data_IF_877161501875
#
_entry.id   IF_877161501875
#
_cell.length_a   1.000
_cell.length_b   1.000
_cell.length_c   1.000
_cell.angle_alpha   90.00
_cell.angle_beta   90.00
_cell.angle_gamma   90.00
#
_symmetry.space_group_name_H-M   'P 1'
#
loop_
_entity.id
_entity.type
_entity.pdbx_description
1 polymer ?
#
# COMPACT_ATOMS: atom_id res chain seq x y z
N UNK A 1 -2.30 -19.48 -21.41
CA UNK A 1 -2.17 -18.79 -20.01
C UNK A 1 -3.23 -18.54 -19.65
N UNK A 2 -3.96 -19.62 -18.67
CA UNK A 2 -4.86 -19.25 -17.77
C UNK A 2 -5.03 -18.61 -16.58
N UNK A 3 -5.52 -17.72 -16.42
CA UNK A 3 -5.28 -17.17 -15.41
C UNK A 3 -5.70 -17.79 -14.19
N UNK A 4 -4.25 -17.54 -13.37
CA UNK A 4 -4.56 -18.64 -12.04
C UNK A 4 -4.63 -17.37 -10.94
N UNK A 5 -6.10 -17.30 -11.32
CA UNK A 5 -6.62 -16.59 -9.69
C UNK A 5 -6.48 -17.65 -8.53
N UNK A 6 -5.37 -16.78 -7.47
CA UNK A 6 -5.05 -17.50 -6.33
C UNK A 6 -6.44 -17.96 -5.59
N UNK A 7 -6.99 -18.69 -5.27
CA UNK A 7 -8.27 -19.51 -4.45
C UNK A 7 -8.53 -19.22 -3.14
N UNK A 8 -7.46 -19.72 -2.33
CA UNK A 8 -7.03 -19.81 -0.77
C UNK A 8 -6.96 -18.43 -0.17
N UNK A 9 -6.74 -17.17 -0.82
CA UNK A 9 -6.79 -15.77 -0.31
C UNK A 9 -8.52 -15.67 -0.16
N UNK A 10 -9.57 -15.70 -0.55
CA UNK A 10 -10.83 -15.69 -1.25
C UNK A 10 -11.86 -16.05 -0.04
N UNK A 11 -11.65 -16.67 0.83
CA UNK A 11 -12.59 -17.37 1.93
C UNK A 11 -12.21 -16.76 2.86
N UNK A 12 -10.82 -16.28 3.96
CA UNK A 12 -10.73 -15.29 4.97
C UNK A 12 -10.77 -13.98 4.50
N UNK A 13 -11.45 -13.32 3.14
CA UNK A 13 -11.51 -12.48 2.90
C UNK A 13 -13.18 -11.76 2.66
N UNK A 14 -14.09 -13.25 1.97
CA UNK A 14 -15.07 -12.90 2.46
C UNK A 14 -15.86 -12.47 3.83
N UNK A 15 -15.29 -13.13 4.87
CA UNK A 15 -15.34 -12.31 6.50
C UNK A 15 -14.71 -11.50 7.22
N UNK A 16 -13.92 -10.59 6.76
CA UNK A 16 -13.21 -9.28 6.95
C UNK A 16 -13.80 -8.16 6.20
N UNK A 17 -14.52 -8.63 4.48
CA UNK A 17 -15.35 -7.61 4.01
C UNK A 17 -16.63 -7.34 4.44
N UNK A 18 -17.65 -8.26 5.32
CA UNK A 18 -18.84 -8.45 5.54
C UNK A 18 -19.08 -7.27 6.70
N UNK A 19 -17.67 -7.37 7.98
CA UNK A 19 -17.87 -6.39 8.64
C UNK A 19 -17.43 -5.33 8.43
N UNK A 20 -17.30 -5.04 7.45
CA UNK A 20 -16.80 -3.29 7.08
C UNK A 20 -18.28 -2.64 6.63
N UNK A 21 -18.86 -3.25 5.87
CA UNK A 21 -20.12 -2.72 5.34
C UNK A 21 -21.37 -1.49 6.46
N UNK A 22 -20.31 -1.54 7.50
CA UNK A 22 -21.57 -0.50 8.20
C UNK A 22 -20.55 0.37 8.93
N UNK A 23 -18.99 0.67 8.18
CA UNK A 23 -18.72 1.57 8.76
C UNK A 23 -18.40 2.81 7.49
N UNK A 24 -19.20 2.97 6.38
CA UNK A 24 -19.29 4.02 5.28
C UNK A 24 -20.50 5.05 5.71
N UNK A 25 -19.77 5.72 7.03
CA UNK A 25 -20.09 6.86 7.10
C UNK A 25 -19.43 8.19 5.94
N UNK A 26 -19.96 9.09 5.19
CA UNK A 26 -19.39 10.13 4.39
C UNK A 26 -18.67 10.69 5.69
N UNK A 27 -17.48 10.75 4.68
CA UNK A 27 -16.39 11.98 4.62
C UNK A 27 -15.58 12.33 3.08
N UNK A 28 -16.10 13.83 2.76
CA UNK A 28 -15.02 13.99 1.84
C UNK A 28 -14.06 13.52 1.79
N UNK A 29 -13.51 13.23 0.24
CA UNK A 29 -12.49 12.74 -0.21
C UNK A 29 -11.27 12.82 0.36
N UNK A 30 -10.62 12.55 1.48
CA UNK A 30 -9.38 12.63 1.98
C UNK A 30 -8.98 11.28 1.82
N UNK A 31 -7.57 11.29 0.81
CA UNK A 31 -6.66 9.86 0.73
C UNK A 31 -5.85 9.74 1.75
N UNK A 32 -5.91 8.54 2.83
CA UNK A 32 -4.90 8.38 3.51
C UNK A 32 -4.64 6.68 3.10
N UNK A 33 -3.40 6.45 3.69
CA UNK A 33 -2.61 5.14 3.79
C UNK A 33 -1.88 4.85 4.88
N UNK A 34 -2.21 3.98 5.66
CA UNK A 34 -1.92 3.61 7.25
C UNK A 34 -0.61 2.62 6.88
N UNK A 35 0.33 2.91 7.51
CA UNK A 35 1.61 2.15 7.60
C UNK A 35 2.20 1.75 8.24
N UNK A 36 2.96 0.61 8.92
CA UNK A 36 3.72 0.37 9.84
C UNK A 36 4.84 1.30 10.40
N UNK A 37 5.62 0.99 11.54
CA UNK A 37 6.63 2.50 11.79
C UNK A 37 7.67 1.62 11.21
N UNK A 38 8.50 2.15 11.55
CA UNK A 38 9.49 1.91 10.59
C UNK A 38 9.85 1.71 9.05
N UNK A 39 8.62 1.86 8.69
CA UNK A 39 8.23 1.80 6.78
C UNK A 39 8.85 3.06 6.62
N UNK A 40 10.09 2.64 5.42
CA UNK A 40 10.93 4.18 4.91
C UNK A 40 9.74 4.64 4.03
N UNK A 41 10.14 5.76 3.71
CA UNK A 41 9.31 6.82 2.84
C UNK A 41 10.03 7.52 2.20
N UNK A 42 10.17 7.62 0.75
CA UNK A 42 10.68 8.41 -0.41
C UNK A 42 10.45 10.17 0.41
N UNK A 43 10.82 10.72 0.42
CA UNK A 43 10.86 12.22 0.42
C UNK A 43 11.85 13.11 -0.03
N UNK A 44 11.72 14.04 -0.48
CA UNK A 44 12.73 15.17 -0.40
C UNK A 44 14.06 15.18 -0.58
N UNK A 45 14.15 15.00 0.80
CA UNK A 45 15.57 14.58 1.79
C UNK A 45 16.01 13.53 1.92
N UNK A 46 15.48 12.16 1.00
CA UNK A 46 15.87 11.03 1.14
C UNK A 46 14.82 9.62 1.71
N UNK A 47 14.99 8.90 1.47
CA UNK A 47 14.34 7.87 2.42
C UNK A 47 14.19 7.95 4.47
N UNK A 48 13.45 8.33 4.89
CA UNK A 48 12.96 8.54 6.07
C UNK A 48 11.54 7.69 6.65
N UNK A 49 12.06 7.57 7.60
CA UNK A 49 10.87 6.59 8.43
C UNK A 49 9.79 7.21 8.58
N UNK A 50 8.55 6.33 8.87
CA UNK A 50 7.55 6.93 8.61
C UNK A 50 6.85 7.89 10.09
N UNK A 51 7.69 7.19 10.73
CA UNK A 51 7.23 7.85 12.31
C UNK A 51 7.84 8.98 12.64
N UNK A 52 8.86 9.73 11.34
CA UNK A 52 9.93 10.78 11.90
C UNK A 52 8.74 11.77 11.36
N UNK A 53 7.96 11.63 9.73
CA UNK A 53 7.18 12.72 8.71
C UNK A 53 6.73 13.34 10.00
N UNK A 54 6.35 14.77 9.55
CA UNK A 54 5.53 16.09 10.27
C UNK A 54 4.45 16.58 8.99
N UNK A 55 3.36 17.04 9.19
CA UNK A 55 2.45 17.88 8.60
C UNK A 55 3.73 19.03 7.69
N UNK A 56 3.40 18.72 6.46
CA UNK A 56 4.21 19.73 5.42
C UNK A 56 5.59 18.83 4.85
N UNK A 57 5.57 18.14 5.12
CA UNK A 57 6.67 17.38 4.76
C UNK A 57 6.29 17.16 3.28
N UNK A 58 7.54 17.03 2.04
CA UNK A 58 7.22 16.85 0.88
C UNK A 58 8.11 15.58 0.41
N UNK A 59 7.06 14.56 0.54
CA UNK A 59 6.86 12.56 -0.07
C UNK A 59 6.78 12.78 -1.26
N UNK A 60 8.08 12.79 -2.52
CA UNK A 60 8.18 12.18 -3.45
C UNK A 60 6.76 10.87 -3.82
N UNK A 61 6.15 11.53 -4.68
CA UNK A 61 4.59 10.87 -5.85
C UNK A 61 4.86 10.44 -6.56
N UNK A 62 4.48 9.48 -7.38
CA UNK A 62 4.38 9.19 -9.05
C UNK A 62 2.79 9.96 -9.22
N UNK A 63 2.27 10.55 -8.44
CA UNK A 63 1.05 11.16 -9.48
C UNK A 63 1.40 12.39 -9.88
N UNK A 64 2.48 13.11 -8.63
CA UNK A 64 2.43 14.79 -8.97
C UNK A 64 4.01 15.19 -8.75
N UNK A 65 4.96 14.37 -8.15
CA UNK A 65 5.76 14.33 -8.23
C UNK A 65 5.88 14.81 -6.32
N UNK A 66 6.97 16.03 -5.97
CA UNK A 66 6.90 16.33 -4.45
C UNK A 66 5.25 16.99 -3.68
N UNK A 67 4.59 16.18 -2.78
CA UNK A 67 3.01 16.59 -2.12
C UNK A 67 3.39 16.41 -0.89
N UNK A 68 2.85 17.86 -0.43
CA UNK A 68 3.02 18.12 1.35
C UNK A 68 2.62 16.95 1.46
N UNK A 69 2.77 16.49 2.67
CA UNK A 69 1.62 15.81 3.66
C UNK A 69 0.86 16.33 4.63
N UNK A 70 -0.38 16.40 4.70
CA UNK A 70 -1.21 17.15 5.13
C UNK A 70 -1.63 17.07 6.90
N UNK A 71 -1.79 15.80 6.98
CA UNK A 71 -1.72 15.23 8.57
C UNK A 71 -1.13 13.82 8.64
N UNK A 72 -0.54 14.16 9.63
CA UNK A 72 0.13 12.26 9.90
C UNK A 72 -0.83 12.23 11.32
N UNK A 73 -1.10 10.63 11.66
CA UNK A 73 -1.72 10.12 13.03
C UNK A 73 -0.98 9.14 13.79
N UNK A 74 -0.32 8.61 14.84
CA UNK A 74 0.21 7.79 15.15
C UNK A 74 -0.85 6.77 15.90
N UNK A 75 -1.03 5.87 15.76
CA UNK A 75 -2.00 4.73 16.82
C UNK A 75 -1.05 2.98 16.61
N UNK A 76 -1.91 2.27 17.43
CA UNK A 76 -1.76 1.60 17.79
C UNK A 76 -2.95 0.61 17.77
N UNK A 77 -3.23 -0.83 16.73
CA UNK A 77 -4.20 -1.50 16.68
C UNK A 77 -3.63 -2.96 15.97
N UNK A 78 -4.76 -3.50 17.02
CA UNK A 78 -4.78 -5.30 16.16
C UNK A 78 -5.17 -5.24 14.50
N UNK A 79 -4.59 -5.74 13.67
CA UNK A 79 -4.79 -5.57 12.21
C UNK A 79 -4.57 -6.77 11.34
N UNK A 80 -5.14 -7.38 10.50
CA UNK A 80 -4.28 -8.11 9.58
C UNK A 80 -3.03 -7.42 9.03
N UNK A 81 -2.18 -8.29 8.85
CA UNK A 81 -0.85 -8.42 7.90
C UNK A 81 -0.37 -9.00 7.21
N UNK A 82 0.00 -8.52 6.35
CA UNK A 82 0.91 -8.82 4.92
C UNK A 82 2.57 -9.27 4.71
N UNK A 83 2.97 -9.73 5.00
CA UNK A 83 4.68 -9.71 4.66
C UNK A 83 4.64 -9.87 3.27
N UNK A 84 5.75 -9.24 2.52
CA UNK A 84 6.25 -8.93 1.72
C UNK A 84 8.04 -9.50 1.92
N UNK A 85 8.40 -10.25 1.53
CA UNK A 85 10.25 -10.30 1.78
C UNK A 85 10.38 -9.59 0.51
N UNK A 86 11.55 -9.20 1.31
CA UNK A 86 12.78 -8.43 0.15
C UNK A 86 13.16 -8.77 -1.09
N UNK A 87 12.49 -8.06 -2.34
CA UNK A 87 12.47 -9.01 -3.96
C UNK A 87 11.24 -9.56 -4.20
N UNK A 88 10.53 -9.80 -3.43
CA UNK A 88 9.73 -10.77 -3.78
C UNK A 88 8.70 -10.18 -4.51
N UNK A 89 8.61 -8.98 -5.04
CA UNK A 89 8.08 -8.55 -6.47
C UNK A 89 9.17 -7.64 -8.03
N UNK A 90 10.25 -8.56 -7.38
CA UNK A 90 11.42 -8.34 -8.44
C UNK A 90 12.09 -7.04 -8.58
N UNK A 91 12.98 -6.84 -9.04
CA UNK A 91 14.48 -6.04 -9.47
C UNK A 91 14.17 -4.87 -8.33
N UNK A 92 14.72 -5.73 -7.05
CA UNK A 92 15.33 -4.97 -5.62
C UNK A 92 13.72 -4.99 -4.87
N UNK A 93 12.31 -4.64 -5.25
CA UNK A 93 11.31 -4.43 -4.46
C UNK A 93 10.10 -5.57 -3.79
N UNK A 94 9.96 -5.40 -2.29
CA UNK A 94 10.22 -4.10 -1.69
C UNK A 94 11.77 -4.21 -1.23
N UNK A 95 12.53 -2.91 -1.16
CA UNK A 95 14.07 -2.71 -1.16
C UNK A 95 14.53 -3.17 0.13
N UNK A 96 13.61 -3.68 0.90
CA UNK A 96 13.63 -4.87 2.45
C UNK A 96 12.52 -5.28 2.88
N UNK A 97 12.56 -6.13 3.71
CA UNK A 97 10.89 -6.79 4.50
C UNK A 97 10.27 -5.84 4.97
N UNK A 98 8.97 -5.50 4.14
CA UNK A 98 8.07 -5.09 4.49
C UNK A 98 6.33 -5.84 4.72
N UNK A 99 6.01 -5.15 5.72
CA UNK A 99 4.74 -5.66 6.52
C UNK A 99 3.62 -4.31 5.89
N UNK A 100 2.38 -4.70 5.63
CA UNK A 100 1.55 -3.86 5.03
C UNK A 100 0.37 -4.26 5.53
N UNK A 101 -0.83 -3.60 6.02
CA UNK A 101 -2.16 -4.10 6.34
C UNK A 101 -2.52 -4.66 4.97
N UNK A 102 -3.85 -5.60 5.46
CA UNK A 102 -3.97 -6.63 4.11
C UNK A 102 -5.24 -5.84 3.14
N UNK A 103 -5.70 -4.62 3.56
CA UNK A 103 -6.02 -4.47 2.61
C UNK A 103 -5.54 -2.86 1.84
N UNK A 104 -4.10 -2.72 2.35
CA UNK A 104 -3.40 -1.57 1.67
C UNK A 104 -3.38 -1.65 0.14
N UNK A 105 -3.90 -0.40 -0.69
CA UNK A 105 -3.44 -0.42 -1.76
C UNK A 105 -2.29 -0.82 -2.83
N UNK A 106 -1.77 -1.76 -2.83
CA UNK A 106 -0.27 -1.38 -3.80
C UNK A 106 -0.95 -1.22 -5.73
N UNK A 107 0.10 -0.64 -5.91
CA UNK A 107 0.57 -0.01 -7.58
C UNK A 107 1.34 -1.45 -8.19
N UNK A 108 0.91 -2.28 -8.72
CA UNK A 108 1.96 -3.40 -9.52
C UNK A 108 1.55 -2.55 -10.93
N UNK A 109 2.89 -2.65 -11.59
CA UNK A 109 2.61 -2.37 -13.13
C UNK A 109 3.30 -3.37 -13.85
N UNK A 110 3.64 -2.94 -14.96
CA UNK A 110 4.69 -3.75 -16.09
C UNK A 110 4.41 -4.98 -16.44
N UNK A 111 5.15 -5.98 -16.69
CA UNK A 111 5.15 -7.55 -17.10
C UNK A 111 4.34 -8.17 -15.83
N UNK A 112 4.47 -7.49 -14.82
CA UNK A 112 3.95 -8.24 -13.57
C UNK A 112 2.53 -7.57 -13.39
N UNK A 113 2.21 -6.49 -13.63
CA UNK A 113 0.61 -6.31 -13.35
C UNK A 113 -0.28 -6.98 -14.52
N UNK A 114 0.76 -6.89 -16.32
CA UNK A 114 0.61 -7.67 -17.42
C UNK A 114 -0.14 -9.24 -16.87
N UNK A 115 0.77 -9.99 -16.04
CA UNK A 115 0.83 -11.70 -15.60
C UNK A 115 -0.19 -11.62 -14.81
N UNK A 116 -0.54 -10.74 -14.15
CA UNK A 116 -1.19 -11.37 -12.76
C UNK A 116 -3.05 -10.53 -13.30
N UNK A 117 -2.90 -9.55 -13.52
CA UNK A 117 -4.07 -8.58 -13.33
C UNK A 117 -4.57 -7.93 -15.28
N UNK A 118 -3.81 -8.95 -16.11
CA UNK A 118 -3.78 -8.39 -17.67
C UNK A 118 -3.96 -7.35 -18.14
N UNK A 119 -3.40 -6.31 -17.29
CA UNK A 119 -3.51 -4.97 -17.29
C UNK A 119 -1.83 -4.45 -17.51
N UNK A 120 -1.95 -3.14 -17.96
CA UNK A 120 -0.23 -2.89 -17.83
C UNK A 120 -0.08 -2.30 -16.20
N UNK A 121 -1.08 -1.70 -16.02
CA UNK A 121 -0.93 -1.33 -14.26
C UNK A 121 -2.34 -1.44 -13.14
N UNK A 122 -1.94 -2.09 -12.05
CA UNK A 122 -3.06 -2.08 -11.46
C UNK A 122 -3.39 -1.84 -9.74
N UNK A 123 -3.94 -0.90 -9.36
CA UNK A 123 -4.20 -0.71 -8.09
C UNK A 123 -4.98 -2.23 -7.07
N UNK A 124 -4.04 -2.61 -6.15
CA UNK A 124 -4.92 -4.24 -5.89
C UNK A 124 -4.37 -3.87 -4.50
N UNK A 125 -5.52 -4.19 -3.53
CA UNK A 125 -5.33 -4.89 -2.12
C UNK A 125 -3.76 -5.89 -1.84
N UNK A 126 -3.19 -5.67 -0.78
CA UNK A 126 -1.96 -6.48 -0.23
C UNK A 126 -2.36 -7.91 -0.43
N UNK A 127 -3.28 -7.95 -0.07
CA UNK A 127 -3.92 -9.51 0.00
C UNK A 127 -3.66 -10.25 -1.06
N UNK A 128 -4.21 -9.69 -2.69
CA UNK A 128 -4.68 -10.54 -3.90
C UNK A 128 -3.06 -10.41 -4.21
N UNK A 129 -2.05 -10.47 -3.60
CA UNK A 129 -0.60 -10.59 -3.77
C UNK A 129 0.13 -11.63 -3.50
N UNK A 130 -0.70 -12.18 -2.17
CA UNK A 130 -0.20 -13.31 -1.14
C UNK A 130 0.07 -14.78 -2.26
N UNK A 131 0.88 -15.19 -2.19
CA UNK A 131 1.73 -16.62 -2.80
C UNK A 131 1.87 -18.04 -2.27
N UNK A 132 2.09 -17.15 -0.71
CA UNK A 132 2.59 -17.98 0.31
C UNK A 132 3.89 -18.34 0.40
N UNK A 133 4.68 -18.04 -0.51
CA UNK A 133 6.12 -18.28 -0.40
C UNK A 133 6.97 -16.78 -0.08
N UNK A 134 6.72 -15.94 -0.58
CA UNK A 134 7.22 -14.84 -0.38
C UNK A 134 6.77 -13.44 -0.06
N UNK A 135 5.16 -13.41 -0.27
CA UNK A 135 4.14 -12.87 -0.12
C UNK A 135 3.09 -13.61 0.86
N UNK A 136 3.40 -13.38 2.46
CA UNK A 136 2.28 -14.50 3.43
C UNK A 136 1.51 -13.42 3.95
N UNK A 137 0.43 -14.12 4.64
CA UNK A 137 -0.46 -14.29 5.49
C UNK A 137 -0.06 -13.81 6.91
N UNK A 138 0.10 -13.22 7.74
CA UNK A 138 0.88 -12.58 9.00
C UNK A 138 -0.61 -13.02 10.53
N UNK A 139 -1.37 -13.01 9.43
CA UNK A 139 -2.81 -13.05 10.54
C UNK A 139 -2.78 -11.73 11.11
N UNK A 140 -3.62 -12.00 12.75
CA UNK A 140 -3.77 -10.68 13.55
C UNK A 140 -2.61 -10.18 14.02
N UNK A 141 -1.71 -9.35 13.59
CA UNK A 141 -0.90 -8.57 14.25
C UNK A 141 -0.98 -7.27 14.82
N UNK A 142 -0.65 -6.86 16.53
CA UNK A 142 -0.62 -5.82 17.12
C UNK A 142 0.74 -4.71 16.70
N UNK A 143 0.10 -4.23 15.84
CA UNK A 143 0.49 -2.74 14.81
C UNK A 143 1.02 -1.78 15.84
N UNK A 144 1.71 -1.00 15.48
CA UNK A 144 2.14 0.55 15.45
C UNK A 144 1.92 1.05 14.08
N UNK A 145 1.45 2.06 14.44
CA UNK A 145 0.98 2.50 12.61
C UNK A 145 1.15 3.97 12.57
N UNK A 146 1.33 4.88 11.48
CA UNK A 146 1.13 6.04 11.33
C UNK A 146 0.23 6.07 9.96
N UNK A 147 -0.76 6.92 10.23
CA UNK A 147 -1.81 6.83 9.39
C UNK A 147 -1.09 8.41 8.16
N UNK A 148 -0.95 8.49 7.52
CA UNK A 148 -0.75 9.91 6.61
C UNK A 148 -1.87 10.00 5.52
N UNK A 149 -2.20 11.68 5.82
CA UNK A 149 -3.51 11.92 5.34
C UNK A 149 -2.68 12.84 4.14
N UNK A 150 -3.24 13.18 2.52
CA UNK A 150 -3.52 13.92 1.72
C UNK A 150 -4.74 14.91 1.37
N UNK A 151 -4.53 15.82 0.46
CA UNK A 151 -4.98 16.60 0.20
C UNK A 151 -6.55 15.70 -1.03
N UNK A 152 -5.48 14.60 -1.45
CA UNK A 152 -5.88 14.25 -3.11
C UNK A 152 -5.56 12.71 -2.84
N UNK A 153 -5.87 11.95 -3.82
CA UNK A 153 -5.53 10.53 -4.24
C UNK A 153 -3.86 10.44 -4.80
N UNK A 154 -3.04 9.76 -4.08
CA UNK A 154 -1.67 9.59 -4.70
C UNK A 154 -0.66 8.29 -4.71
N UNK A 155 -0.17 8.23 -5.38
CA UNK A 155 0.85 7.05 -5.13
C UNK A 155 2.28 7.43 -4.90
N UNK A 156 2.57 7.16 -3.45
CA UNK A 156 3.49 7.43 -2.69
C UNK A 156 4.88 6.06 -2.66
N UNK A 157 6.10 6.45 -2.58
CA UNK A 157 7.09 5.70 -2.80
C UNK A 157 7.05 4.76 -1.15
N UNK A 158 7.05 3.94 -0.85
CA UNK A 158 7.24 3.22 0.45
C UNK A 158 7.81 2.01 0.77
N UNK A 159 8.77 1.84 1.78
CA UNK A 159 9.48 0.53 1.71
C UNK A 159 9.94 -0.40 -0.03
N UNK A 160 10.40 0.91 -0.45
CA UNK A 160 10.37 0.44 -1.83
C UNK A 160 9.49 -0.08 -2.85
N UNK A 161 8.17 0.23 -2.66
CA UNK A 161 7.16 -0.09 -3.18
C UNK A 161 6.21 1.23 -3.44
N UNK A 162 5.79 0.93 -4.51
CA UNK A 162 4.47 2.08 -4.91
C UNK A 162 2.79 1.92 -4.09
N UNK A 163 2.90 2.44 -3.23
CA UNK A 163 1.93 2.27 -2.32
C UNK A 163 0.69 3.26 -2.53
N UNK A 164 -0.82 2.82 -2.67
CA UNK A 164 -1.69 3.85 -3.05
C UNK A 164 -2.37 4.67 -1.75
N UNK A 165 -2.29 5.95 -1.29
CA UNK A 165 -3.88 6.29 -0.62
C UNK A 165 -4.65 6.16 -0.73
N UNK A 166 -5.53 5.93 -1.72
CA UNK A 166 -6.66 5.19 -1.79
C UNK A 166 -6.82 4.55 -3.29
N UNK A 167 -8.20 4.08 -3.69
CA UNK A 167 -7.74 3.32 -5.37
C UNK A 167 -8.14 3.99 -5.98
N UNK A 168 -8.63 5.13 -5.92
CA UNK A 168 -8.54 5.85 -7.39
C UNK A 168 -6.99 6.63 -7.40
N UNK A 169 -6.29 6.69 -6.82
CA UNK A 169 -4.86 7.05 -7.27
C UNK A 169 -4.45 6.69 -8.22
N UNK A 170 -4.47 5.37 -8.90
CA UNK A 170 -4.18 4.78 -9.96
C UNK A 170 -4.63 5.37 -11.10
N UNK A 171 -4.93 6.28 -11.31
CA UNK A 171 -5.47 6.73 -12.62
C UNK A 171 -4.84 8.13 -13.69
N UNK A 172 -3.94 8.68 -12.70
CA UNK A 172 -3.73 10.05 -13.17
C UNK A 172 -2.09 9.71 -13.00
N UNK A 173 -1.41 8.80 -13.34
CA UNK A 173 -0.04 8.56 -12.76
C UNK A 173 1.19 9.14 -13.76
N UNK A 174 1.97 9.68 -13.79
CA UNK A 174 3.24 9.94 -14.39
C UNK A 174 3.98 8.51 -14.57
N UNK A 175 4.66 9.07 -15.92
CA UNK A 175 5.37 7.81 -16.68
C UNK A 175 6.59 7.48 -15.31
N UNK A 176 7.37 6.52 -15.41
CA UNK A 176 8.22 6.18 -14.90
C UNK A 176 9.47 6.94 -15.92
N UNK A 177 10.11 7.77 -14.60
CA UNK A 177 11.64 8.11 -15.57
C UNK A 177 12.80 7.34 -15.73
#
# INVERSE_FOLDING_TARGET
MKPHANPPAQHIVARILQSRREQTGSHAAQSSVTLITGTPIQTQDGALAVETLTAGDQLITRTQGLTPLSKIRKSRAMMHAVRFTAGSLGHTQPGGDLLLPLNQQVLIRDWRAKAMFGQPQAVVPAFELIDEEFIRDEGMQMLELCTLTFDRPHVIYAGGMEIATSRAAGDNLRPAA
#
